data_IF_623836565330
#
_entry.id   IF_623836565330
#
_cell.length_a   1.000
_cell.length_b   1.000
_cell.length_c   1.000
_cell.angle_alpha   90.00
_cell.angle_beta   90.00
_cell.angle_gamma   90.00
#
_symmetry.space_group_name_H-M   'P 1'
#
loop_
_entity.id
_entity.type
_entity.pdbx_description
1 polymer ?
#
# COMPACT_ATOMS: atom_id res chain seq x y z
N UNK A 1 -1.60 -14.30 10.86
CA UNK A 1 -1.78 -13.25 10.00
C UNK A 1 -1.60 -13.00 8.57
N UNK A 2 -2.13 -12.88 7.65
CA UNK A 2 -2.19 -13.00 6.26
C UNK A 2 -0.85 -12.32 5.53
N UNK A 3 -0.45 -12.35 4.66
CA UNK A 3 0.41 -11.11 4.21
C UNK A 3 0.11 -10.06 3.57
N UNK A 4 -1.63 -10.50 2.89
CA UNK A 4 -2.41 -9.54 2.67
C UNK A 4 -3.08 -8.16 3.83
N UNK A 5 -3.34 -8.60 5.09
CA UNK A 5 -3.70 -8.59 6.06
C UNK A 5 -2.59 -7.66 6.47
N UNK A 6 -1.24 -8.06 6.68
CA UNK A 6 -0.41 -7.32 7.27
C UNK A 6 0.29 -6.23 6.07
N UNK A 7 0.06 -5.89 4.98
CA UNK A 7 0.21 -5.00 4.16
C UNK A 7 -0.98 -3.55 4.24
N UNK A 8 -2.13 -4.70 4.29
CA UNK A 8 -3.53 -3.61 4.89
C UNK A 8 -3.32 -2.87 5.98
N UNK A 9 -2.83 -3.73 6.97
CA UNK A 9 -2.58 -2.92 7.97
C UNK A 9 -1.46 -1.82 8.35
N UNK A 10 -0.67 -1.82 7.58
CA UNK A 10 0.67 -0.77 7.11
C UNK A 10 -0.18 0.66 7.04
N UNK A 11 -1.27 -0.08 5.72
CA UNK A 11 -1.55 1.07 4.96
C UNK A 11 -2.63 2.35 5.55
N UNK A 12 -3.11 1.20 7.04
CA UNK A 12 -4.08 2.26 7.54
C UNK A 12 -3.86 2.48 8.70
N UNK A 13 -2.41 2.52 9.09
CA UNK A 13 -1.63 3.32 10.39
C UNK A 13 -1.84 4.60 10.20
N UNK A 14 -2.31 5.20 9.08
CA UNK A 14 -2.26 6.87 8.93
C UNK A 14 -2.99 6.88 7.45
N UNK A 15 -4.42 7.36 7.62
CA UNK A 15 -5.30 7.39 6.11
C UNK A 15 -4.44 8.75 5.30
N UNK A 16 -3.80 9.20 5.87
CA UNK A 16 -3.27 10.71 4.72
C UNK A 16 -1.60 10.17 4.35
N UNK A 17 -1.41 9.04 5.00
CA UNK A 17 0.08 9.11 4.70
C UNK A 17 0.34 8.13 3.25
N UNK A 18 1.33 8.26 2.86
CA UNK A 18 1.29 7.26 1.46
C UNK A 18 2.63 6.62 1.34
N UNK A 19 2.42 5.31 1.76
CA UNK A 19 3.87 4.70 1.55
C UNK A 19 3.72 3.86 0.31
N UNK A 20 5.70 4.10 0.03
CA UNK A 20 6.06 3.26 -1.34
C UNK A 20 6.57 2.27 -1.18
N UNK A 21 6.90 1.16 -1.70
CA UNK A 21 6.89 -0.01 -1.64
C UNK A 21 8.25 -0.37 -0.86
N UNK A 22 8.42 0.37 -0.92
CA UNK A 22 10.29 0.16 -0.05
C UNK A 22 10.16 0.56 1.74
N UNK A 23 9.42 1.65 1.92
CA UNK A 23 8.25 1.55 3.04
C UNK A 23 7.96 0.44 3.40
N UNK A 24 6.25 0.21 2.98
CA UNK A 24 6.06 -1.30 3.19
C UNK A 24 7.24 -2.66 3.43
N UNK A 25 8.00 -2.61 2.72
CA UNK A 25 9.04 -3.68 2.73
C UNK A 25 9.86 -3.59 4.31
N UNK A 26 9.91 -2.72 4.41
CA UNK A 26 10.79 -1.80 5.81
C UNK A 26 9.85 -2.08 6.78
N UNK A 27 8.55 -2.21 6.89
CA UNK A 27 7.39 -1.97 7.53
C UNK A 27 7.42 -3.48 8.14
N UNK A 28 6.71 -4.19 7.15
CA UNK A 28 6.46 -5.88 6.98
C UNK A 28 7.10 -6.77 7.12
N UNK A 29 8.85 -6.02 6.83
CA UNK A 29 9.48 -7.03 6.41
C UNK A 29 9.48 -8.40 5.37
N UNK A 30 8.36 -8.00 4.89
CA UNK A 30 8.15 -8.77 3.66
C UNK A 30 9.24 -8.92 2.47
N UNK A 31 9.29 -9.91 1.63
CA UNK A 31 9.80 -10.04 0.18
C UNK A 31 9.52 -8.73 -0.87
N UNK A 32 9.34 -8.20 -1.73
CA UNK A 32 9.09 -7.28 -2.44
C UNK A 32 8.09 -8.05 -3.51
N UNK A 33 8.38 -9.77 -4.14
CA UNK A 33 7.72 -10.07 -4.46
C UNK A 33 6.03 -10.52 -3.67
N UNK A 34 6.14 -10.70 -2.42
CA UNK A 34 4.80 -10.86 -1.33
C UNK A 34 4.49 -9.26 -1.39
N UNK A 35 5.19 -8.39 -1.39
CA UNK A 35 4.03 -6.98 -1.17
C UNK A 35 3.88 -6.77 -2.46
N UNK A 36 4.01 -7.19 -3.42
CA UNK A 36 3.53 -6.74 -4.97
C UNK A 36 2.32 -7.64 -5.13
N UNK A 37 2.36 -8.65 -4.80
CA UNK A 37 0.69 -9.71 -4.59
C UNK A 37 -0.12 -9.15 -3.83
N UNK A 38 0.22 -8.83 -2.61
CA UNK A 38 -0.71 -7.92 -1.23
C UNK A 38 -1.01 -7.20 -2.45
N UNK A 39 -0.07 -5.92 -2.24
CA UNK A 39 -0.93 -4.73 -3.46
C UNK A 39 -1.79 -4.87 -4.35
N UNK A 40 -1.56 -5.74 -5.50
CA UNK A 40 -2.33 -5.77 -6.87
C UNK A 40 -3.45 -6.48 -6.04
N UNK A 41 -3.61 -7.36 -4.91
CA UNK A 41 -4.88 -7.97 -4.07
C UNK A 41 -6.02 -6.70 -3.55
N UNK A 42 -5.03 -6.16 -3.14
CA UNK A 42 -5.40 -4.32 -2.31
C UNK A 42 -6.34 -3.80 -3.37
N UNK A 43 -5.23 -3.70 -3.86
CA UNK A 43 -5.95 -2.84 -5.52
C UNK A 43 -7.27 -3.50 -6.11
N UNK A 44 -7.13 -4.32 -6.76
CA UNK A 44 -8.36 -5.17 -7.73
C UNK A 44 -9.51 -5.91 -6.73
N UNK A 45 -9.52 -4.95 -5.33
CA UNK A 45 -10.57 -4.96 -4.40
C UNK A 45 -10.89 -3.55 -3.52
N UNK A 46 -10.44 -2.32 -4.39
CA UNK A 46 -10.63 -1.42 -4.49
C UNK A 46 -10.73 -0.82 -2.84
N UNK A 47 -9.54 -1.61 -2.20
CA UNK A 47 -8.92 -1.14 -0.39
C UNK A 47 -8.23 -0.26 -0.42
N UNK A 48 -7.24 0.11 -1.62
CA UNK A 48 -6.26 0.85 -1.77
C UNK A 48 -6.38 1.96 -3.02
N UNK A 49 -5.35 2.81 -2.78
CA UNK A 49 -5.18 3.31 -4.49
C UNK A 49 -4.14 3.63 -4.37
N UNK A 50 -3.86 3.76 -5.83
CA UNK A 50 -2.38 4.00 -6.15
C UNK A 50 -2.04 5.31 -6.44
N UNK A 51 -1.45 5.97 -6.21
CA UNK A 51 -0.15 7.63 -6.23
C UNK A 51 0.92 7.12 -7.05
N UNK A 52 1.19 7.73 -8.78
CA UNK A 52 2.35 8.01 -8.73
C UNK A 52 3.10 9.56 -8.76
N UNK A 53 3.73 9.90 -8.17
CA UNK A 53 4.73 10.70 -8.01
C UNK A 53 5.08 11.14 -9.70
N UNK A 54 4.63 12.12 -10.27
CA UNK A 54 5.26 12.53 -11.81
C UNK A 54 6.88 13.20 -11.53
N UNK A 55 6.88 13.84 -10.30
CA UNK A 55 8.04 14.58 -10.27
C UNK A 55 9.55 13.31 -9.36
N UNK A 56 8.96 12.44 -9.01
CA UNK A 56 10.15 11.44 -8.43
C UNK A 56 11.40 11.21 -9.27
N UNK A 57 10.98 11.35 -10.57
CA UNK A 57 11.97 10.71 -12.04
C UNK A 57 12.93 11.99 -12.41
N UNK A 58 13.01 12.81 -12.41
CA UNK A 58 13.78 13.79 -13.21
C UNK A 58 15.44 14.30 -12.71
N UNK A 59 15.57 12.75 -12.48
CA UNK A 59 17.05 12.42 -13.02
C UNK A 59 17.72 11.49 -13.27
N UNK A 60 18.20 11.63 -14.60
CA UNK A 60 18.90 10.49 -15.11
C UNK A 60 18.33 9.29 -14.73
N UNK A 61 17.40 8.58 -15.54
CA UNK A 61 17.05 6.82 -15.51
C UNK A 61 16.43 6.52 -14.34
N UNK A 62 15.77 6.96 -13.12
CA UNK A 62 14.75 6.66 -12.09
C UNK A 62 13.54 6.75 -12.18
N UNK A 63 12.76 5.39 -12.56
CA UNK A 63 11.50 5.71 -12.77
C UNK A 63 10.65 6.14 -11.91
N UNK A 64 9.65 6.59 -12.27
CA UNK A 64 8.20 7.12 -11.38
C UNK A 64 7.71 6.34 -10.54
N UNK A 65 7.91 6.81 -9.11
CA UNK A 65 7.86 6.13 -7.63
C UNK A 65 6.35 5.89 -7.50
N UNK A 66 5.99 4.69 -7.39
CA UNK A 66 4.76 4.94 -7.05
C UNK A 66 4.33 4.47 -5.26
N UNK A 67 3.40 5.14 -5.07
CA UNK A 67 2.76 5.23 -3.43
C UNK A 67 1.19 4.72 -3.48
N UNK A 68 0.97 4.10 -1.98
CA UNK A 68 -0.38 3.70 -1.68
C UNK A 68 -0.73 4.28 -0.57
N UNK A 69 -2.18 4.65 -0.53
CA UNK A 69 -3.09 5.03 0.40
C UNK A 69 -4.34 4.26 0.80
N UNK A 70 -4.79 4.66 1.47
CA UNK A 70 -6.60 4.44 1.94
C UNK A 70 -7.06 5.62 1.95
N UNK A 71 -8.32 5.53 1.49
CA UNK A 71 -9.41 6.23 1.32
C UNK A 71 -9.86 5.94 3.34
N UNK A 72 -10.20 7.39 3.51
CA UNK A 72 -10.83 7.49 4.85
C UNK A 72 -12.36 7.10 4.91
N UNK A 73 -12.85 6.92 4.08
CA UNK A 73 -14.11 5.51 4.32
C UNK A 73 -13.58 4.30 4.10
N UNK A 74 -12.34 3.71 3.73
CA UNK A 74 -11.83 2.19 3.93
C UNK A 74 -10.95 2.40 5.43
N UNK A 75 -10.59 4.04 5.57
CA UNK A 75 -10.39 3.29 7.54
C UNK A 75 -11.51 3.61 8.14
N UNK A 76 -12.06 4.31 8.30
CA UNK A 76 -13.50 4.44 8.64
C UNK A 76 -14.22 2.84 8.67
N UNK A 77 -14.07 2.44 8.21
CA UNK A 77 -14.23 0.60 8.12
C UNK A 77 -13.50 -0.11 8.45
N UNK A 78 -12.20 0.17 9.33
CA UNK A 78 -10.90 -0.80 8.68
C UNK A 78 -11.30 -2.18 9.71
N UNK A 79 -11.85 -2.11 10.60
CA UNK A 79 -12.43 -3.50 11.39
C UNK A 79 -12.77 -4.50 10.89
N UNK A 80 -13.95 -4.19 9.93
CA UNK A 80 -15.02 -4.73 9.21
C UNK A 80 -14.24 -5.38 8.13
N UNK A 81 -13.51 -4.33 7.33
CA UNK A 81 -12.29 -4.70 6.07
C UNK A 81 -11.46 -6.03 6.76
N UNK A 82 -10.60 -6.08 7.63
CA UNK A 82 -9.55 -6.85 8.27
C UNK A 82 -10.39 -7.87 8.48
N UNK A 83 -11.43 -8.54 8.84
CA UNK A 83 -12.02 -9.19 8.99
C UNK A 83 -12.36 -10.19 7.88
N UNK A 84 -12.37 -9.81 6.54
CA UNK A 84 -12.96 -10.62 5.50
C UNK A 84 -11.21 -10.50 4.48
N UNK A 85 -10.07 -10.07 4.75
CA UNK A 85 -8.76 -10.15 4.28
C UNK A 85 -8.09 -11.27 4.60
#
# INVERSE_FOLDING_TARGET
MNKTEQVFNILIIKPDDLFSYKDIIALTSLQYKQVTRAIQTLTNRDLIFRYVNPYSGVGRGRGKVAYFGVSEEIYANKTKISQRI
#
